data_IF_628479124347
#
_entry.id   IF_628479124347
#
_cell.length_a   1.000
_cell.length_b   1.000
_cell.length_c   1.000
_cell.angle_alpha   90.00
_cell.angle_beta   90.00
_cell.angle_gamma   90.00
#
_symmetry.space_group_name_H-M   'P 1'
#
loop_
_entity.id
_entity.type
_entity.pdbx_description
1 polymer ?
#
# COMPACT_ATOMS: atom_id res chain seq x y z
N UNK A 1 8.97 16.61 -8.16
CA UNK A 1 7.72 16.25 -7.99
C UNK A 1 7.38 15.49 -6.82
N UNK A 2 6.36 15.82 -6.14
CA UNK A 2 5.86 14.99 -4.53
C UNK A 2 5.21 13.73 -5.18
N UNK A 3 5.50 12.08 -3.82
CA UNK A 3 5.17 11.49 -4.32
C UNK A 3 3.95 10.72 -3.55
N UNK A 4 3.26 9.93 -3.45
CA UNK A 4 2.30 9.35 -2.61
C UNK A 4 2.86 8.09 -3.07
N UNK A 5 3.04 7.36 -1.75
CA UNK A 5 3.50 5.68 -1.42
C UNK A 5 1.97 5.16 -1.35
N UNK A 6 2.04 4.41 -2.20
CA UNK A 6 0.52 3.85 -2.36
C UNK A 6 0.62 2.09 -1.96
N UNK A 7 0.58 0.96 -1.04
CA UNK A 7 0.91 -0.09 -0.70
C UNK A 7 -0.57 -0.92 -0.93
N UNK A 8 -0.32 -1.94 -0.83
CA UNK A 8 -0.76 -3.21 -0.87
C UNK A 8 -0.09 -4.70 -0.62
N UNK A 9 -1.08 -5.53 -0.02
CA UNK A 9 -0.33 -6.90 0.00
C UNK A 9 -0.42 -8.19 -0.93
N UNK A 10 0.46 -8.41 -0.86
CA UNK A 10 0.72 -9.68 -1.78
C UNK A 10 -0.46 -10.73 -1.37
N UNK A 11 -0.52 -11.92 -2.45
CA UNK A 11 -1.69 -12.86 -2.28
C UNK A 11 -1.22 -13.41 -1.11
N UNK A 12 -2.18 -14.13 -0.57
CA UNK A 12 -2.24 -15.39 0.83
C UNK A 12 -3.03 -16.08 0.87
N UNK A 13 -3.26 -17.33 2.04
CA UNK A 13 -4.64 -18.17 1.97
C UNK A 13 -4.47 -19.10 0.62
N UNK A 14 -3.78 -19.19 -0.36
CA UNK A 14 -4.45 -19.76 -0.90
C UNK A 14 -4.83 -19.40 -2.51
N UNK A 15 -4.81 -18.22 -1.92
CA UNK A 15 -5.62 -16.78 -3.37
C UNK A 15 -4.26 -16.75 -4.42
N UNK A 16 -4.18 -16.12 -5.20
CA UNK A 16 -3.57 -15.67 -6.57
C UNK A 16 -3.22 -14.53 -6.41
N UNK A 17 -4.42 -13.76 -5.66
CA UNK A 17 -4.57 -12.25 -6.22
C UNK A 17 -4.60 -11.84 -4.48
N UNK A 18 -4.58 -10.57 -4.20
CA UNK A 18 -5.14 -9.88 -3.04
C UNK A 18 -5.56 -8.69 -3.69
N UNK A 19 -7.25 -8.31 -3.58
CA UNK A 19 -7.27 -7.47 -4.02
C UNK A 19 -7.15 -5.75 -3.64
N UNK A 20 -6.19 -5.61 -2.42
CA UNK A 20 -5.68 -4.53 -1.97
C UNK A 20 -4.67 -4.35 -2.56
N UNK A 21 -3.52 -4.80 -3.07
CA UNK A 21 -2.44 -4.72 -4.51
C UNK A 21 -3.15 -4.58 -6.06
N UNK A 22 -4.09 -5.23 -6.04
CA UNK A 22 -4.93 -5.68 -6.95
C UNK A 22 -5.51 -3.62 -7.64
N UNK A 23 -5.99 -3.44 -6.38
CA UNK A 23 -6.81 -2.15 -6.25
C UNK A 23 -6.01 -1.12 -6.62
N UNK A 24 -4.37 -1.16 -6.68
CA UNK A 24 -3.35 0.19 -6.47
C UNK A 24 -3.21 -0.02 -7.71
N UNK A 25 -2.30 -1.61 -8.34
CA UNK A 25 -1.86 -1.80 -9.44
C UNK A 25 -1.92 -0.68 -10.68
N UNK A 26 -3.46 -0.32 -10.94
CA UNK A 26 -3.52 0.82 -12.05
C UNK A 26 -3.16 2.23 -11.81
N UNK A 27 -3.21 2.41 -10.63
CA UNK A 27 -2.62 3.88 -9.93
C UNK A 27 -1.09 4.56 -10.16
N UNK A 28 -0.85 3.41 -9.60
CA UNK A 28 1.25 3.61 -10.38
C UNK A 28 1.87 4.14 -11.51
N UNK A 29 2.73 5.27 -11.28
CA UNK A 29 2.98 6.42 -12.14
C UNK A 29 1.83 7.44 -12.38
N UNK A 30 0.55 7.16 -12.15
CA UNK A 30 -0.61 8.61 -12.20
C UNK A 30 -0.33 9.40 -11.53
N UNK A 31 -0.68 10.50 -11.85
CA UNK A 31 -0.20 11.73 -11.26
C UNK A 31 -1.53 12.71 -10.50
N UNK A 32 -1.81 13.10 -9.26
CA UNK A 32 -2.99 13.75 -9.11
C UNK A 32 -2.38 14.99 -8.54
N UNK A 33 -2.87 16.18 -9.12
CA UNK A 33 -3.03 17.68 -8.62
C UNK A 33 -0.74 17.92 -8.12
N UNK A 34 -0.18 17.64 -9.16
CA UNK A 34 1.44 17.64 -8.92
C UNK A 34 1.39 16.71 -7.94
N UNK A 35 1.26 15.16 -7.69
CA UNK A 35 1.99 14.14 -6.85
C UNK A 35 1.77 12.89 -7.66
N UNK A 36 2.71 12.52 -8.05
CA UNK A 36 2.98 10.81 -8.88
C UNK A 36 2.74 9.66 -7.62
N UNK A 37 1.41 9.11 -7.94
CA UNK A 37 1.53 7.77 -7.32
C UNK A 37 2.35 6.52 -7.93
N UNK A 38 2.89 6.42 -6.20
CA UNK A 38 3.66 5.06 -6.62
C UNK A 38 3.75 3.78 -5.54
N UNK A 39 3.53 2.60 -6.75
CA UNK A 39 2.71 1.36 -5.60
C UNK A 39 4.19 0.42 -5.23
N UNK A 40 4.14 0.07 -4.06
CA UNK A 40 4.53 -1.14 -3.51
C UNK A 40 4.07 -2.55 -3.31
N UNK A 41 4.26 -3.44 -3.30
CA UNK A 41 3.50 -4.32 -2.76
C UNK A 41 4.51 -5.09 -1.50
N UNK A 42 3.64 -5.56 -0.44
CA UNK A 42 4.38 -5.54 0.80
C UNK A 42 4.14 -7.29 1.10
N UNK A 43 4.84 -7.86 1.15
CA UNK A 43 4.79 -9.00 2.09
C UNK A 43 3.52 -9.61 3.20
N UNK A 44 3.06 -10.78 3.36
CA UNK A 44 1.86 -10.88 4.44
C UNK A 44 2.93 -11.79 5.63
N UNK A 45 3.83 -11.47 5.64
CA UNK A 45 4.73 -11.63 6.82
C UNK A 45 5.54 -11.04 7.31
N UNK A 46 5.02 -11.02 9.12
CA UNK A 46 5.22 -9.45 10.00
C UNK A 46 6.61 -9.61 10.17
N UNK A 47 8.27 -10.17 9.70
CA UNK A 47 9.24 -9.67 10.38
C UNK A 47 10.07 -9.26 9.20
N UNK A 48 9.45 -8.85 7.82
CA UNK A 48 9.33 -8.49 6.45
C UNK A 48 8.69 -7.08 6.24
N UNK A 49 7.29 -7.22 6.49
CA UNK A 49 6.50 -5.58 6.38
C UNK A 49 6.90 -4.87 6.61
N UNK A 50 7.87 -4.84 8.36
CA UNK A 50 8.38 -2.86 8.59
C UNK A 50 9.45 -3.05 7.49
N UNK A 51 10.20 -3.78 7.53
CA UNK A 51 11.73 -3.70 6.43
C UNK A 51 11.23 -3.07 5.45
N UNK A 52 10.56 -3.70 4.73
CA UNK A 52 9.68 -3.62 3.26
C UNK A 52 8.98 -1.88 3.51
N UNK A 53 8.09 -1.92 4.19
CA UNK A 53 7.66 -0.25 3.81
C UNK A 53 8.67 0.81 4.21
N UNK A 54 9.66 0.17 5.12
CA UNK A 54 11.17 1.82 5.27
C UNK A 54 11.28 1.42 4.58
N UNK A 55 11.93 0.54 3.95
CA UNK A 55 12.70 1.04 2.38
C UNK A 55 11.94 1.95 1.56
N UNK A 56 10.70 1.33 1.20
CA UNK A 56 9.74 1.56 0.14
C UNK A 56 10.06 3.56 0.27
N UNK A 57 9.61 3.98 1.97
CA UNK A 57 9.31 5.06 2.04
C UNK A 57 11.11 5.82 2.17
N UNK A 58 12.14 5.40 2.28
CA UNK A 58 13.42 5.90 2.16
C UNK A 58 13.59 5.86 0.40
N UNK A 59 13.44 4.88 -0.06
CA UNK A 59 13.65 5.24 -1.54
C UNK A 59 12.61 6.24 -2.22
N UNK A 60 11.45 6.44 -2.22
CA UNK A 60 10.83 7.53 -3.00
C UNK A 60 10.49 8.57 -2.09
N UNK A 61 10.97 8.62 -0.84
CA UNK A 61 10.76 10.34 -0.10
C UNK A 61 9.55 10.64 0.16
N UNK A 62 7.91 9.94 0.26
CA UNK A 62 6.93 10.54 -0.16
C UNK A 62 6.74 11.39 0.42
N UNK A 63 5.61 12.07 -0.01
CA UNK A 63 5.02 13.55 0.95
C UNK A 63 3.80 12.70 2.13
N UNK A 64 3.14 11.27 1.56
CA UNK A 64 2.19 10.84 2.58
C UNK A 64 2.42 9.17 1.83
N UNK A 65 2.07 8.53 2.44
CA UNK A 65 2.44 7.21 2.73
C UNK A 65 0.47 6.59 3.10
N UNK A 66 -0.22 5.86 1.83
CA UNK A 66 -1.15 5.45 2.08
C UNK A 66 -1.16 3.43 2.10
N UNK A 67 -1.68 2.87 2.97
CA UNK A 67 -1.75 1.75 3.07
C UNK A 67 -2.73 1.44 3.37
N UNK A 68 -3.02 0.18 2.17
CA UNK A 68 -4.26 -0.15 1.74
C UNK A 68 -4.05 -2.12 2.47
N UNK A 69 -5.29 -2.25 2.69
CA UNK A 69 -5.78 -3.83 3.43
C UNK A 69 -7.12 -4.63 2.54
N UNK A 70 -7.12 -5.78 2.93
CA UNK A 70 -8.30 -6.92 2.99
C UNK A 70 -9.40 -6.69 4.17
N UNK A 71 -10.70 -6.15 4.42
CA UNK A 71 -11.32 -6.45 5.64
C UNK A 71 -12.60 -7.41 4.96
N UNK A 72 -13.17 -8.27 5.79
CA UNK A 72 -14.63 -9.03 5.04
C UNK A 72 -15.92 -7.30 5.14
N UNK A 73 -15.70 -6.91 4.52
CA UNK A 73 -16.56 -5.58 4.31
C UNK A 73 -16.98 -5.59 3.08
N UNK A 74 -18.36 -4.90 2.63
CA UNK A 74 -19.12 -4.27 1.31
C UNK A 74 -18.54 -2.56 1.26
N UNK A 75 -17.84 -2.25 2.03
CA UNK A 75 -17.17 -0.78 1.98
C UNK A 75 -16.04 -0.27 2.51
N UNK A 76 -15.63 0.45 2.04
CA UNK A 76 -14.10 1.12 1.91
C UNK A 76 -14.29 1.81 3.52
N UNK A 77 -13.24 1.39 4.30
CA UNK A 77 -12.67 2.08 5.77
C UNK A 77 -11.95 2.37 5.95
N UNK A 78 -11.83 3.93 6.62
CA UNK A 78 -10.51 4.81 7.16
C UNK A 78 -10.33 4.13 8.40
N UNK A 79 -9.24 3.90 8.67
CA UNK A 79 -8.74 3.36 10.01
C UNK A 79 -8.11 5.00 10.77
N UNK A 80 -8.52 4.73 11.60
CA UNK A 80 -7.96 5.65 12.61
C UNK A 80 -7.20 5.74 13.40
N UNK A 81 -7.18 4.26 14.10
CA UNK A 81 -6.41 4.78 15.27
C UNK A 81 -5.60 3.04 14.56
N UNK A 82 -4.04 3.08 15.03
CA UNK A 82 -3.16 1.65 14.90
C UNK A 82 -2.85 1.47 16.30
N UNK A 83 -3.19 0.04 16.99
CA UNK A 83 -2.89 -0.19 18.54
C UNK A 83 -1.55 -1.17 18.69
N UNK A 84 -1.18 -0.61 19.83
CA UNK A 84 0.28 -1.61 20.17
C UNK A 84 -0.03 -2.85 20.92
#
# INVERSE_FOLDING_TARGET
MKVILLTGFEPFGGSHINPSIEACKPLDGKEYNGYKVKVVEIPLRFDEVRSRLIKAIEVTKPSAVLSTGQAGSSMIRLERVAIN
#
